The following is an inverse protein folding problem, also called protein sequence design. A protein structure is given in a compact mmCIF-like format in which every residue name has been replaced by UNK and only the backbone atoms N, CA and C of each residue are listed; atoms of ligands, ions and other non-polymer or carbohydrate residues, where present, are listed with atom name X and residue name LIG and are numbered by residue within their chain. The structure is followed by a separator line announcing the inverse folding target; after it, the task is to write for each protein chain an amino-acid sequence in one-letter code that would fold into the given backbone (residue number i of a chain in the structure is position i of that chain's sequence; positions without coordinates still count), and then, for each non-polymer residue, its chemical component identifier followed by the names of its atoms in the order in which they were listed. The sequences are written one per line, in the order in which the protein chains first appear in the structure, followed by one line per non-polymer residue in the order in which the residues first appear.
data_IF_407171601962
#
_entry.id   IF_407171601962
#
_cell.length_a   1.000
_cell.length_b   1.000
_cell.length_c   1.000
_cell.angle_alpha   90.00
_cell.angle_beta   90.00
_cell.angle_gamma   90.00
#
_symmetry.space_group_name_H-M   'P 1'
#
loop_
_entity.id
_entity.type
_entity.pdbx_description
1 polymer ?
#
# COMPACT_ATOMS: atom_id res chain seq x y z
N UNK A 1 -10.96 24.87 -9.05
CA UNK A 1 -10.67 24.45 -7.62
C UNK A 1 -9.42 24.28 -7.34
N UNK A 2 -8.48 25.31 -6.85
CA UNK A 2 -7.60 25.72 -6.58
C UNK A 2 -6.37 24.66 -6.07
N UNK A 3 -5.39 24.31 -6.95
CA UNK A 3 -4.65 22.85 -6.75
C UNK A 3 -3.52 23.00 -5.41
N UNK A 4 -4.06 22.31 -4.56
CA UNK A 4 -3.34 21.91 -3.46
C UNK A 4 -3.00 20.47 -2.98
N UNK A 5 -1.75 20.88 -2.32
CA UNK A 5 -1.36 19.30 -1.73
C UNK A 5 -2.83 17.88 -1.24
N UNK A 6 -3.02 19.42 -0.77
CA UNK A 6 -4.10 18.41 0.07
C UNK A 6 -5.00 17.74 -1.08
N UNK A 7 -5.42 18.25 -1.90
CA UNK A 7 -6.29 17.77 -3.03
C UNK A 7 -5.35 16.03 -3.45
N UNK A 8 -3.81 16.47 -3.65
CA UNK A 8 -3.35 15.27 -4.11
C UNK A 8 -2.86 14.45 -3.58
N UNK A 9 -2.94 14.71 -2.10
CA UNK A 9 -3.01 13.68 -1.08
C UNK A 9 -4.81 13.07 -1.20
N UNK A 10 -5.51 13.73 -1.22
CA UNK A 10 -6.58 12.94 -1.58
C UNK A 10 -7.13 12.18 -2.35
N UNK A 11 -6.60 12.59 -3.95
CA UNK A 11 -6.76 11.84 -4.78
C UNK A 11 -5.75 10.62 -4.68
N UNK A 12 -4.65 10.74 -3.93
CA UNK A 12 -3.69 9.46 -3.42
C UNK A 12 -4.81 8.55 -2.65
N UNK A 13 -4.98 9.08 -2.06
CA UNK A 13 -6.14 7.79 -0.93
C UNK A 13 -7.06 7.39 -1.95
N UNK A 14 -7.86 7.92 -2.44
CA UNK A 14 -8.75 7.53 -3.49
C UNK A 14 -8.65 6.33 -4.40
N UNK A 15 -7.73 6.76 -4.63
CA UNK A 15 -6.90 5.55 -5.50
C UNK A 15 -6.62 4.41 -4.92
N UNK A 16 -5.89 4.40 -3.74
CA UNK A 16 -5.32 3.30 -2.70
C UNK A 16 -6.59 2.64 -2.17
N UNK A 17 -7.99 3.00 -2.13
CA UNK A 17 -9.05 2.55 -1.77
C UNK A 17 -10.04 1.68 -3.13
N UNK A 18 -9.54 2.56 -4.06
CA UNK A 18 -10.60 2.06 -5.37
C UNK A 18 -9.47 0.50 -5.33
N UNK A 19 -8.48 0.83 -5.86
CA UNK A 19 -7.64 -0.67 -5.62
C UNK A 19 -7.99 -2.10 -4.53
N UNK A 20 -8.22 -1.61 -3.15
CA UNK A 20 -8.15 -2.03 -2.31
C UNK A 20 -9.82 -2.56 -2.70
N UNK A 21 -10.78 -1.61 -2.71
CA UNK A 21 -12.01 -2.05 -2.92
C UNK A 21 -12.63 -3.25 -4.09
N UNK A 22 -11.45 -2.65 -5.14
CA UNK A 22 -11.88 -3.55 -6.60
C UNK A 22 -11.17 -4.72 -6.33
N UNK A 23 -10.46 -5.23 -5.50
CA UNK A 23 -9.35 -6.57 -5.27
C UNK A 23 -10.51 -7.50 -3.78
N UNK A 24 -11.06 -6.76 -3.13
CA UNK A 24 -12.07 -7.43 -2.66
C UNK A 24 -13.65 -7.60 -3.28
N UNK A 25 -13.95 -7.19 -4.17
CA UNK A 25 -14.71 -7.10 -4.58
C UNK A 25 -14.36 -8.47 -5.80
N UNK A 26 -13.29 -8.42 -6.39
CA UNK A 26 -12.90 -9.84 -7.55
C UNK A 26 -12.81 -10.90 -6.28
N UNK A 27 -12.33 -10.68 -5.47
CA UNK A 27 -11.79 -12.35 -4.60
C UNK A 27 -13.11 -12.06 -4.27
N UNK A 28 -14.34 -12.10 -3.68
CA UNK A 28 -15.31 -12.43 -3.21
C UNK A 28 -16.35 -13.08 -4.67
N UNK A 29 -16.27 -12.31 -5.58
CA UNK A 29 -16.71 -12.60 -6.59
C UNK A 29 -15.73 -14.19 -7.35
N UNK A 30 -14.84 -14.28 -7.29
CA UNK A 30 -14.00 -15.40 -7.74
C UNK A 30 -14.40 -16.57 -7.08
N UNK A 31 -14.19 -16.10 -5.36
CA UNK A 31 -14.47 -16.65 -4.54
C UNK A 31 -16.13 -17.60 -4.19
N UNK A 32 -17.12 -16.80 -4.64
CA UNK A 32 -18.20 -16.94 -4.30
C UNK A 32 -18.93 -17.76 -5.63
N UNK A 33 -18.84 -17.32 -6.53
CA UNK A 33 -19.70 -17.46 -8.20
C UNK A 33 -18.89 -18.81 -8.96
N UNK A 34 -17.56 -18.66 -8.47
CA UNK A 34 -16.81 -20.54 -9.55
C UNK A 34 -16.33 -21.09 -8.20
N UNK A 35 -15.66 -20.15 -7.53
CA UNK A 35 -15.52 -22.16 -6.77
C UNK A 35 -16.10 -22.42 -5.28
N UNK A 36 -17.05 -21.31 -5.04
CA UNK A 36 -18.52 -21.58 -4.63
C UNK A 36 -19.34 -22.91 -4.98
N UNK A 37 -19.74 -22.91 -6.34
CA UNK A 37 -20.56 -23.54 -6.86
C UNK A 37 -19.50 -24.95 -7.15
N UNK A 38 -20.45 -26.12 -6.72
CA UNK A 38 -20.10 -27.73 -6.89
C UNK A 38 -19.78 -27.92 -8.16
N UNK A 39 -19.00 -27.32 -8.81
CA UNK A 39 -19.38 -27.87 -10.46
C UNK A 39 -17.38 -27.83 -9.94
N UNK A 40 -17.34 -29.62 -10.41
CA UNK A 40 -16.19 -30.32 -10.17
C UNK A 40 -14.82 -30.13 -11.62
N UNK A 41 -15.48 -29.14 -12.96
CA UNK A 41 -15.44 -29.11 -14.26
C UNK A 41 -14.21 -27.42 -13.81
N UNK A 42 -14.31 -27.10 -12.48
CA UNK A 42 -13.41 -25.82 -12.53
C UNK A 42 -11.93 -26.16 -11.51
N UNK A 43 -11.21 -25.87 -12.52
CA UNK A 43 -9.66 -26.23 -11.74
C UNK A 43 -9.12 -24.56 -10.89
N UNK A 44 -9.55 -24.87 -9.78
CA UNK A 44 -9.13 -24.16 -8.66
C UNK A 44 -7.64 -23.36 -8.67
N UNK A 45 -6.67 -24.45 -8.72
CA UNK A 45 -5.63 -24.03 -8.52
C UNK A 45 -4.30 -24.31 -10.52
N UNK A 46 -5.43 -23.89 -10.93
CA UNK A 46 -4.86 -22.96 -12.18
C UNK A 46 -4.13 -21.73 -12.44
N UNK A 47 -2.68 -21.70 -12.94
CA UNK A 47 -2.34 -20.59 -13.04
C UNK A 47 -3.23 -19.47 -13.40
N UNK A 48 -3.86 -19.18 -14.38
CA UNK A 48 -4.79 -18.10 -14.58
C UNK A 48 -5.77 -17.87 -13.29
N UNK A 49 -5.78 -18.68 -12.05
CA UNK A 49 -6.11 -18.16 -11.35
C UNK A 49 -5.80 -18.00 -10.08
N UNK A 50 -4.65 -18.59 -9.73
CA UNK A 50 -3.98 -18.33 -8.71
C UNK A 50 -2.92 -17.00 -9.00
N UNK A 51 -2.85 -16.93 -10.02
CA UNK A 51 -1.27 -15.66 -10.05
C UNK A 51 -2.76 -13.82 -9.83
N UNK A 52 -3.40 -14.16 -10.49
CA UNK A 52 -4.47 -12.84 -10.19
C UNK A 52 -4.91 -12.46 -8.60
N UNK A 53 -5.16 -13.62 -7.82
CA UNK A 53 -5.25 -13.50 -6.31
C UNK A 53 -3.97 -13.44 -5.91
N UNK A 54 -2.91 -13.87 -5.78
CA UNK A 54 -1.39 -13.50 -5.09
C UNK A 54 -0.84 -12.06 -5.72
N UNK A 55 -1.68 -11.48 -6.98
CA UNK A 55 -0.93 -10.25 -7.14
C UNK A 55 -2.10 -9.15 -6.03
N UNK A 56 -3.68 -9.61 -6.08
CA UNK A 56 -4.35 -9.38 -4.91
C UNK A 56 -4.04 -9.25 -3.74
N UNK A 57 -3.41 -10.21 -3.22
CA UNK A 57 -2.86 -9.90 -1.76
C UNK A 57 -1.90 -9.38 -1.99
N UNK A 58 -0.91 -9.02 -2.40
CA UNK A 58 0.24 -7.84 -2.21
C UNK A 58 -0.72 -6.65 -2.25
N UNK A 59 -1.38 -6.20 -3.23
CA UNK A 59 -1.43 -5.19 -3.78
C UNK A 59 -2.85 -4.64 -2.77
N UNK A 60 -3.47 -5.23 -2.18
CA UNK A 60 -4.63 -5.14 -0.99
C UNK A 60 -3.16 -4.90 0.26
N UNK A 61 -1.97 -5.74 0.50
CA UNK A 61 -1.49 -5.31 1.69
C UNK A 61 -0.78 -4.02 1.54
N UNK A 62 -0.22 -3.38 0.49
CA UNK A 62 0.54 -2.56 0.62
C UNK A 62 -0.45 -1.18 0.05
N UNK A 63 -1.46 -1.50 -0.42
CA UNK A 63 -2.98 -0.16 -0.43
C UNK A 63 -3.20 -0.09 0.65
N UNK A 64 -3.59 -0.70 1.70
CA UNK A 64 -4.53 -0.65 2.67
C UNK A 64 -3.62 -0.01 3.75
N UNK A 65 -2.34 -0.31 4.26
CA UNK A 65 -1.28 0.11 4.77
C UNK A 65 -0.82 1.47 4.37
N UNK A 66 -0.85 1.84 2.94
CA UNK A 66 -0.68 3.03 2.03
C UNK A 66 -1.30 4.31 2.29
N UNK A 67 -2.62 3.93 2.21
CA UNK A 67 -4.31 5.02 2.62
C UNK A 67 -3.93 5.52 3.88
N UNK A 68 -3.84 4.32 5.11
CA UNK A 68 -3.58 4.91 6.47
C UNK A 68 -2.37 5.80 6.40
N UNK A 69 -1.32 5.58 6.29
CA UNK A 69 -0.16 6.40 5.93
C UNK A 69 -0.20 7.47 5.25
N UNK A 70 -1.27 7.95 4.25
CA UNK A 70 -1.39 9.01 3.81
C UNK A 70 -2.66 9.69 4.19
N UNK A 71 -3.52 9.23 4.90
CA UNK A 71 -4.16 10.06 5.88
C UNK A 71 -3.56 10.22 7.62
N UNK A 72 -2.74 9.67 8.06
CA UNK A 72 -1.68 10.27 9.05
C UNK A 72 -0.76 11.69 8.41
N UNK A 73 -0.38 11.33 6.76
CA UNK A 73 0.25 12.51 6.13
C UNK A 73 -0.71 13.68 5.81
N UNK A 74 -1.86 13.50 5.64
CA UNK A 74 -2.97 14.69 5.46
C UNK A 74 -3.09 15.13 6.82
N UNK A 75 -3.37 14.52 8.06
CA UNK A 75 -3.65 15.40 9.23
C UNK A 75 -2.52 16.39 9.57
N UNK A 76 -1.48 15.43 9.32
CA UNK A 76 0.08 16.39 9.58
C UNK A 76 0.04 17.59 8.86
N UNK A 77 0.00 17.47 7.71
CA UNK A 77 0.19 18.48 6.54
C UNK A 77 -1.15 19.62 7.03
N UNK A 78 -2.28 19.50 7.25
CA UNK A 78 -3.20 20.44 7.49
C UNK A 78 -2.85 21.16 9.68
N UNK A 79 -2.09 20.26 9.99
CA UNK A 79 -1.58 20.69 11.54
C UNK A 79 -0.30 22.06 11.12
N UNK A 80 0.41 21.49 9.95
CA UNK A 80 1.16 22.41 9.95
C UNK A 80 0.49 23.83 9.02
N UNK A 81 -0.08 23.59 8.30
CA UNK A 81 -0.91 24.61 7.64
C UNK A 81 -1.44 25.92 8.31
N UNK A 82 -1.91 25.28 9.12
CA UNK A 82 -2.86 25.38 10.10
C UNK A 82 -2.12 26.54 11.11
N UNK A 83 -0.72 25.85 11.66
CA UNK A 83 0.17 26.62 12.77
C UNK A 83 0.81 27.51 12.24
N UNK A 84 1.77 27.52 10.65
CA UNK A 84 2.26 28.47 10.13
C UNK A 84 2.04 29.05 9.26
N UNK A 85 0.61 29.45 9.65
CA UNK A 85 0.18 31.32 9.79
C UNK A 85 0.60 31.99 8.52
N UNK A 86 0.71 31.04 6.87
CA UNK A 86 0.63 31.69 5.30
C UNK A 86 2.30 31.39 4.91
N UNK A 87 3.07 31.60 5.67
CA UNK A 87 4.45 31.08 5.48
C UNK A 87 4.93 29.85 4.54
N UNK A 88 4.44 28.89 4.96
CA UNK A 88 4.56 27.33 4.42
C UNK A 88 4.01 27.19 2.84
N UNK A 89 4.28 27.88 1.93
CA UNK A 89 3.95 28.22 0.39
C UNK A 89 3.96 27.32 -0.27
N UNK A 90 5.42 26.18 0.43
CA UNK A 90 5.96 25.32 -0.26
C UNK A 90 5.57 24.11 0.26
N UNK A 91 4.98 23.60 1.16
CA UNK A 91 3.88 22.87 1.83
C UNK A 91 2.36 22.40 0.50
N UNK A 92 1.99 23.37 0.84
CA UNK A 92 0.57 23.57 0.00
C UNK A 92 0.83 23.12 -1.44
N UNK A 93 2.03 23.08 -2.41
CA UNK A 93 2.37 22.70 -3.78
C UNK A 93 1.95 21.12 -3.61
N UNK A 94 1.19 21.17 -4.58
CA UNK A 94 0.77 19.51 -5.04
C UNK A 94 2.02 18.74 -5.50
N UNK A 95 3.27 19.12 -5.62
CA UNK A 95 4.31 18.48 -5.82
C UNK A 95 4.56 17.67 -4.27
N UNK A 96 4.60 18.39 -3.27
CA UNK A 96 4.72 17.74 -2.05
C UNK A 96 3.63 16.68 -1.86
N UNK A 97 2.49 16.72 -2.25
CA UNK A 97 1.26 15.58 -1.80
C UNK A 97 2.02 13.98 -3.02
N UNK A 98 2.64 14.69 -4.35
CA UNK A 98 2.73 13.16 -4.98
C UNK A 98 4.32 12.92 -4.23
N UNK A 99 4.17 13.40 -3.83
CA UNK A 99 6.49 13.15 -2.59
C UNK A 99 5.57 12.49 -1.41
N UNK A 100 4.45 12.64 -0.91
CA UNK A 100 4.29 11.67 0.46
C UNK A 100 3.54 10.53 -0.27
N UNK A 101 2.96 10.27 -1.28
CA UNK A 101 2.56 9.01 -2.27
C UNK A 101 3.66 8.29 -2.44
N UNK A 102 4.34 8.92 -2.69
CA UNK A 102 5.59 8.27 -3.41
C UNK A 102 6.28 7.19 -1.85
N UNK A 103 6.46 8.26 -0.92
CA UNK A 103 7.13 8.05 0.57
C UNK A 103 6.46 6.50 1.11
N UNK A 104 4.81 7.23 1.18
CA UNK A 104 3.83 6.01 2.02
C UNK A 104 4.34 4.61 1.12
N UNK A 105 4.03 4.17 -0.14
CA UNK A 105 4.29 3.42 -0.72
C UNK A 105 5.37 2.80 -0.76
N UNK A 106 6.58 3.53 -0.86
CA UNK A 106 8.14 2.71 -0.64
C UNK A 106 8.36 2.42 1.46
N UNK A 107 7.65 2.70 1.59
CA UNK A 107 7.57 2.74 3.26
C UNK A 107 7.06 1.79 3.68
N UNK A 108 5.71 1.10 3.25
CA UNK A 108 4.87 -0.14 3.14
C UNK A 108 4.99 -1.43 2.77
N UNK A 109 5.98 -0.63 1.13
CA UNK A 109 6.60 -1.89 0.43
C UNK A 109 7.85 -2.38 1.11
N UNK A 110 8.67 -1.42 1.58
CA UNK A 110 9.81 -2.08 2.81
C UNK A 110 9.18 -3.12 3.80
N UNK A 111 8.53 -2.24 4.63
CA UNK A 111 7.64 -3.13 5.88
C UNK A 111 7.03 -4.21 5.52
N UNK A 112 6.31 -4.32 4.68
CA UNK A 112 5.96 -5.46 3.99
C UNK A 112 7.34 -6.87 3.92
N UNK A 113 8.04 -6.22 3.05
CA UNK A 113 9.17 -6.83 2.69
C UNK A 113 10.28 -7.71 3.39
N UNK A 114 10.31 -6.81 5.02
CA UNK A 114 10.93 -6.88 6.14
C UNK A 114 10.41 -7.45 7.07
N UNK A 115 9.06 -7.41 6.86
CA UNK A 115 8.06 -8.18 7.89
C UNK A 115 8.33 -9.97 7.83
N UNK A 116 8.62 -10.57 6.94
CA UNK A 116 9.09 -11.96 7.00
C UNK A 116 10.49 -12.41 6.69
N UNK A 117 11.65 -11.55 7.34
CA UNK A 117 13.00 -11.17 7.51
C UNK A 117 12.93 -11.66 8.83
N UNK A 118 13.03 -13.43 9.75
CA UNK A 118 14.27 -13.09 11.14
C UNK A 118 15.62 -12.82 11.23
N UNK A 119 16.09 -12.44 11.51
CA UNK A 119 17.29 -11.93 12.15
C UNK A 119 17.63 -13.01 12.58
N UNK A 120 18.37 -14.37 12.08
CA UNK A 120 19.39 -15.32 12.78
C UNK A 120 20.59 -15.25 13.12
N UNK A 121 21.28 -14.90 13.94
CA UNK A 121 22.51 -14.79 13.87
C UNK A 121 23.14 -15.96 13.39
N UNK A 122 24.14 -16.27 12.57
CA UNK A 122 24.66 -17.69 11.95
C UNK A 122 26.00 -17.06 12.82
N UNK A 123 26.44 -17.87 13.86
CA UNK A 123 27.61 -17.84 14.38
C UNK A 123 28.23 -16.87 15.14
N UNK A 124 29.34 -17.02 15.78
CA UNK A 124 30.45 -15.68 15.61
C UNK A 124 31.31 -16.26 14.59
N UNK A 125 31.74 -15.55 13.56
CA UNK A 125 32.95 -15.54 12.69
C UNK A 125 34.12 -15.14 13.63
N UNK A 126 35.17 -16.83 13.50
CA UNK A 126 36.29 -17.22 14.25
C UNK A 126 37.04 -17.13 13.03
N UNK A 127 38.29 -16.33 13.04
CA UNK A 127 38.95 -16.57 11.72
C UNK A 127 39.91 -17.85 11.88
N UNK A 128 39.98 -18.36 10.62
CA UNK A 128 41.47 -19.57 10.53
C UNK A 128 42.63 -19.40 11.23
N UNK A 129 42.68 -20.15 12.51
CA UNK A 129 44.42 -20.10 12.77
C UNK A 129 44.93 -20.53 12.25
N UNK A 130 45.59 -19.55 11.48
CA UNK A 130 47.23 -19.80 10.72
C UNK A 130 48.39 -20.30 11.30
#
# INVERSE_FOLDING_TARGET
MRTSSTNSTMIGIEICDLIVLSENVYERVQGYWFYGSHNLCINKYNYWNMYPLFIGDFLQAVFEKSSFGLGVFLAFTRLLIMKAGGTTLKISKPLFGYFLILVSLSSVHNLYYYRGYSIIQIGIWEPEDT
#
